data_IF_640531082730
#
_entry.id   IF_640531082730
#
_cell.length_a   1.000
_cell.length_b   1.000
_cell.length_c   1.000
_cell.angle_alpha   90.00
_cell.angle_beta   90.00
_cell.angle_gamma   90.00
#
_symmetry.space_group_name_H-M   'P 1'
#
loop_
_entity.id
_entity.type
_entity.pdbx_description
1 polymer ?
#
# COMPACT_ATOMS: atom_id res chain seq x y z
N UNK A 1 4.22 6.50 -25.27
CA UNK A 1 3.93 4.51 -25.52
C UNK A 1 4.87 4.43 -25.04
N UNK A 2 4.52 3.26 -23.84
CA UNK A 2 5.70 2.67 -22.90
C UNK A 2 6.41 1.77 -24.04
N UNK A 3 7.63 1.51 -23.44
CA UNK A 3 8.65 0.57 -24.46
C UNK A 3 8.61 -0.38 -24.14
N UNK A 4 8.67 -1.88 -24.92
CA UNK A 4 8.67 -2.85 -23.80
C UNK A 4 10.19 -3.49 -23.50
N UNK A 5 10.43 -4.23 -22.37
CA UNK A 5 11.90 -4.39 -21.90
C UNK A 5 12.54 -5.38 -23.10
N UNK A 6 13.88 -4.96 -22.99
CA UNK A 6 14.80 -5.72 -23.42
C UNK A 6 15.66 -7.01 -22.83
N UNK A 7 15.23 -7.67 -21.45
CA UNK A 7 15.61 -8.61 -21.04
C UNK A 7 15.04 -9.44 -20.09
N UNK A 8 14.72 -10.92 -20.04
CA UNK A 8 13.76 -11.54 -19.29
C UNK A 8 14.00 -11.57 -18.11
N UNK A 9 15.66 -11.18 -17.38
CA UNK A 9 16.07 -11.45 -15.69
C UNK A 9 15.75 -10.24 -15.33
N UNK A 10 14.84 -8.87 -16.08
CA UNK A 10 15.15 -7.96 -15.32
C UNK A 10 13.56 -7.65 -14.39
N UNK A 11 14.19 -8.16 -13.09
CA UNK A 11 12.55 -8.10 -12.37
C UNK A 11 12.72 -6.91 -11.32
N UNK A 12 13.59 -5.35 -11.86
CA UNK A 12 13.41 -4.47 -11.83
C UNK A 12 11.82 -3.95 -11.71
N UNK A 13 11.28 -4.51 -10.28
CA UNK A 13 9.85 -3.52 -9.99
C UNK A 13 10.71 -2.05 -10.19
N UNK A 14 10.67 -1.24 -10.62
CA UNK A 14 10.99 0.61 -10.69
C UNK A 14 9.84 0.41 -9.79
N UNK A 15 9.99 0.69 -8.40
CA UNK A 15 9.34 1.21 -7.46
C UNK A 15 9.96 2.54 -8.06
N UNK A 16 8.96 2.97 -8.47
CA UNK A 16 9.08 5.01 -9.07
C UNK A 16 9.28 5.84 -7.99
N UNK A 17 10.17 5.81 -7.52
CA UNK A 17 11.00 6.67 -6.49
C UNK A 17 10.70 8.20 -6.77
N UNK A 18 10.96 8.57 -8.22
CA UNK A 18 10.14 9.60 -8.76
C UNK A 18 9.31 10.52 -8.79
N UNK A 19 8.50 9.58 -8.85
CA UNK A 19 6.71 10.28 -8.10
C UNK A 19 6.29 9.76 -6.53
N UNK A 20 7.04 9.70 -5.86
CA UNK A 20 7.38 9.71 -4.29
C UNK A 20 6.88 10.91 -3.87
N UNK A 21 7.14 12.22 -4.16
CA UNK A 21 6.25 13.64 -3.54
C UNK A 21 4.76 13.74 -3.95
N UNK A 22 4.05 12.78 -5.26
CA UNK A 22 2.68 13.11 -5.63
C UNK A 22 2.34 11.67 -4.58
N UNK A 23 2.60 10.36 -4.72
CA UNK A 23 2.17 9.50 -4.20
C UNK A 23 1.98 9.29 -2.19
N UNK A 24 2.95 9.81 -1.89
CA UNK A 24 3.23 10.76 -0.47
C UNK A 24 1.91 11.45 0.08
N UNK A 25 1.35 11.91 -1.14
CA UNK A 25 -0.02 13.09 -0.75
C UNK A 25 -1.25 12.99 0.02
N UNK A 26 -0.84 11.66 0.77
CA UNK A 26 -2.34 11.60 2.39
C UNK A 26 -1.39 11.05 2.98
N UNK A 27 -2.00 11.23 4.12
CA UNK A 27 -1.93 11.87 5.65
C UNK A 27 -0.52 12.62 6.22
N UNK A 28 -0.83 13.59 6.20
CA UNK A 28 -0.02 15.23 6.73
C UNK A 28 -0.96 15.15 8.24
N UNK A 29 -0.69 14.44 9.14
CA UNK A 29 -1.01 14.71 10.51
C UNK A 29 -1.17 13.89 11.63
N UNK A 30 0.17 13.02 11.47
CA UNK A 30 -0.02 12.44 12.55
C UNK A 30 1.67 12.20 13.53
N UNK A 31 1.01 12.52 15.48
CA UNK A 31 2.38 12.44 16.04
C UNK A 31 2.78 11.27 16.23
N UNK A 32 4.43 11.13 17.11
CA UNK A 32 4.89 9.74 17.19
C UNK A 32 4.34 8.74 17.54
N UNK A 33 3.21 9.07 18.30
CA UNK A 33 2.77 7.37 18.49
C UNK A 33 1.87 7.15 17.17
N UNK A 34 2.02 6.97 16.24
CA UNK A 34 1.66 6.74 14.97
C UNK A 34 2.76 5.37 14.74
N UNK A 35 3.26 5.46 15.01
CA UNK A 35 4.64 5.28 14.62
C UNK A 35 4.77 3.62 15.68
N UNK A 36 4.33 3.57 16.87
CA UNK A 36 4.50 2.68 17.97
C UNK A 36 2.86 1.91 17.45
N UNK A 37 2.05 2.50 16.61
CA UNK A 37 0.94 1.53 16.29
C UNK A 37 0.64 1.07 15.11
N UNK A 38 1.77 1.74 14.09
CA UNK A 38 1.40 0.38 12.50
C UNK A 38 1.94 -0.90 12.83
N UNK A 39 2.32 -1.67 13.36
CA UNK A 39 2.19 -2.92 14.14
C UNK A 39 0.96 -3.19 13.71
N UNK A 40 0.10 -2.83 15.22
CA UNK A 40 -1.52 -2.94 15.04
C UNK A 40 -2.42 -2.43 14.24
N UNK A 41 -2.01 -2.07 13.73
CA UNK A 41 -2.90 -1.46 11.86
C UNK A 41 -2.51 -2.81 11.79
N UNK A 42 -1.24 -2.71 10.90
CA UNK A 42 -0.69 -3.65 9.87
C UNK A 42 -1.50 -5.18 10.28
N UNK A 43 -1.41 -5.38 11.76
CA UNK A 43 -2.13 -6.68 12.08
C UNK A 43 -3.57 -6.82 11.90
N UNK A 44 -4.55 -5.09 12.23
CA UNK A 44 -5.74 -5.47 12.29
C UNK A 44 -6.18 -5.32 10.23
N UNK A 45 -5.53 -4.58 9.37
CA UNK A 45 -5.43 -4.63 8.13
C UNK A 45 -5.23 -6.19 7.73
N UNK A 46 -4.50 -7.47 8.28
CA UNK A 46 -4.43 -8.73 7.89
C UNK A 46 -5.66 -9.17 8.07
N UNK A 47 -6.15 -8.95 9.15
CA UNK A 47 -7.63 -9.76 9.40
C UNK A 47 -9.04 -9.49 8.17
N UNK A 48 -8.81 -7.97 7.51
CA UNK A 48 -9.82 -8.06 6.58
C UNK A 48 -9.71 -8.62 4.99
N UNK A 49 -7.82 -9.11 4.53
CA UNK A 49 -7.56 -9.42 3.38
C UNK A 49 -7.45 -10.47 3.60
N UNK A 50 -7.60 -11.54 2.59
CA UNK A 50 -6.39 -12.94 2.29
C UNK A 50 -4.87 -11.93 1.57
N UNK A 51 -3.88 -12.72 2.47
CA UNK A 51 -2.66 -11.97 2.24
C UNK A 51 -1.90 -13.12 2.65
N UNK A 52 -0.59 -13.03 1.69
CA UNK A 52 0.74 -13.70 2.01
C UNK A 52 1.30 -13.15 2.65
N UNK A 53 2.31 -13.47 4.00
CA UNK A 53 3.45 -13.16 4.37
C UNK A 53 4.54 -12.76 3.61
N UNK A 54 5.26 -11.61 4.07
CA UNK A 54 6.37 -10.92 3.40
C UNK A 54 7.16 -10.25 4.36
N UNK A 55 8.86 -10.23 4.23
CA UNK A 55 9.37 -9.78 5.75
C UNK A 55 8.95 -8.60 5.66
N UNK A 56 8.46 -8.09 7.01
CA UNK A 56 7.88 -6.47 7.39
C UNK A 56 7.09 -6.15 6.39
N UNK A 57 6.76 -6.38 5.54
CA UNK A 57 4.98 -6.26 4.52
C UNK A 57 4.06 -7.62 4.69
N UNK A 58 2.93 -6.91 4.42
CA UNK A 58 1.74 -7.83 3.70
C UNK A 58 1.09 -7.79 2.58
N UNK A 59 1.31 -8.90 1.81
CA UNK A 59 1.15 -8.92 0.54
C UNK A 59 -0.34 -9.30 0.08
N UNK A 60 -1.10 -8.74 -0.57
CA UNK A 60 -2.57 -9.37 -0.97
C UNK A 60 -2.30 -9.75 -2.87
N UNK A 61 -3.24 -10.46 -2.70
CA UNK A 61 -2.69 -11.76 -4.00
C UNK A 61 -4.44 -11.12 -4.85
N UNK A 62 -4.76 -10.48 -6.13
CA UNK A 62 -6.29 -10.32 -6.43
C UNK A 62 -6.35 -11.22 -7.75
N UNK A 63 -7.33 -12.07 -7.98
CA UNK A 63 -7.76 -12.49 -9.27
C UNK A 63 -8.87 -11.85 -10.14
N UNK A 64 -9.18 -10.80 -9.42
CA UNK A 64 -10.23 -9.63 -9.98
C UNK A 64 -10.58 -8.72 -9.43
N UNK A 65 -9.90 -7.63 -9.74
CA UNK A 65 -9.29 -7.48 -10.71
C UNK A 65 -7.77 -7.65 -10.83
N UNK A 66 -7.08 -8.44 -11.61
CA UNK A 66 -6.13 -9.14 -11.42
C UNK A 66 -4.57 -8.59 -11.28
N UNK A 67 -3.87 -8.55 -9.91
CA UNK A 67 -3.04 -7.66 -9.44
C UNK A 67 -2.35 -8.37 -8.04
N UNK A 68 -0.92 -7.86 -7.99
CA UNK A 68 -0.77 -7.90 -6.60
C UNK A 68 -0.99 -6.68 -5.73
N UNK A 69 -0.79 -6.31 -4.42
CA UNK A 69 -0.67 -4.94 -3.40
C UNK A 69 0.37 -5.21 -2.49
N UNK A 70 1.15 -4.65 -2.11
CA UNK A 70 2.37 -4.76 -1.08
C UNK A 70 1.47 -3.56 0.14
N UNK A 71 1.91 -3.65 1.16
CA UNK A 71 1.42 -2.67 2.40
C UNK A 71 2.36 -3.14 3.14
N UNK A 72 2.98 -1.65 3.70
CA UNK A 72 4.13 -1.82 4.57
C UNK A 72 4.05 -0.70 5.48
N UNK A 73 4.48 -0.65 6.55
CA UNK A 73 4.74 0.49 7.86
C UNK A 73 5.78 1.71 7.17
N UNK A 74 5.52 2.61 6.83
CA UNK A 74 6.29 3.79 6.29
C UNK A 74 7.51 3.83 7.44
N UNK A 75 8.69 3.89 6.83
CA UNK A 75 10.07 3.70 8.00
C UNK A 75 9.78 5.57 8.50
N UNK A 76 9.67 6.28 7.47
CA UNK A 76 10.04 7.57 7.37
C UNK A 76 9.11 8.60 8.25
N UNK A 77 7.33 8.23 8.29
CA UNK A 77 6.64 8.88 8.81
C UNK A 77 5.58 8.47 8.77
N UNK A 78 4.63 8.73 9.62
CA UNK A 78 3.30 8.01 10.23
C UNK A 78 2.73 7.90 9.29
N UNK A 79 1.66 6.21 8.62
CA UNK A 79 1.40 5.83 7.61
C UNK A 79 1.47 3.94 7.33
N UNK A 80 1.04 3.89 6.51
CA UNK A 80 1.08 2.98 5.53
C UNK A 80 0.96 2.63 4.00
N UNK A 81 2.17 2.41 3.37
CA UNK A 81 2.62 2.56 2.30
C UNK A 81 1.90 0.96 1.67
N UNK A 82 0.67 1.37 0.40
CA UNK A 82 0.31 0.81 -0.28
C UNK A 82 0.48 1.27 -1.65
N UNK A 83 1.41 0.01 -2.77
CA UNK A 83 1.80 -0.35 -3.73
C UNK A 83 0.59 -1.41 -4.47
N UNK A 84 0.08 -0.64 -5.54
CA UNK A 84 -0.53 -1.64 -6.69
C UNK A 84 0.21 -1.96 -7.36
N UNK A 85 0.01 -3.77 -7.97
CA UNK A 85 0.51 -3.57 -9.97
C UNK A 85 -0.28 -4.54 -10.10
N UNK A 86 -1.29 -4.32 -11.22
CA UNK A 86 -2.42 -4.70 -11.89
C UNK A 86 -1.94 -4.85 -13.46
N UNK A 87 -2.69 -5.69 -13.96
CA UNK A 87 -2.33 -6.22 -15.36
C UNK A 87 -2.50 -5.19 -16.58
N UNK A 88 -3.55 -3.68 -15.77
CA UNK A 88 -3.53 -2.95 -16.45
C UNK A 88 -3.68 -1.55 -15.71
N UNK A 89 -3.14 -0.62 -16.30
CA UNK A 89 -3.58 0.70 -15.25
C UNK A 89 -4.80 0.80 -14.69
N UNK A 90 -5.78 0.70 -14.92
CA UNK A 90 -6.92 0.52 -14.56
C UNK A 90 -7.09 -0.44 -13.63
N UNK A 91 -6.59 -1.67 -13.24
CA UNK A 91 -6.51 -2.32 -12.36
C UNK A 91 -5.63 -2.33 -11.25
N UNK A 92 -4.68 -1.31 -11.81
CA UNK A 92 -3.35 -0.85 -10.90
C UNK A 92 -4.25 0.26 -9.41
N UNK A 93 -5.37 0.91 -10.49
CA UNK A 93 -5.81 1.94 -9.78
C UNK A 93 -6.72 1.49 -8.81
N UNK A 94 -7.55 0.60 -9.36
CA UNK A 94 -8.98 -0.01 -8.84
C UNK A 94 -8.56 -0.79 -7.53
N UNK A 95 -7.10 -1.66 -7.67
CA UNK A 95 -6.81 -2.11 -6.83
C UNK A 95 -5.89 -0.73 -5.44
N UNK A 96 -5.07 -0.25 -6.14
CA UNK A 96 -4.91 0.91 -4.88
C UNK A 96 -6.01 1.71 -4.00
N UNK A 97 -7.15 1.81 -4.50
CA UNK A 97 -8.14 2.74 -4.37
C UNK A 97 -8.81 1.69 -2.79
N UNK A 98 -8.54 0.25 -3.71
CA UNK A 98 -9.56 -1.01 -2.71
C UNK A 98 -9.14 -0.93 -1.43
N UNK A 99 -7.36 -1.33 -1.47
CA UNK A 99 -6.96 -1.37 -0.58
C UNK A 99 -6.50 -0.48 0.49
N UNK A 100 -6.55 0.85 0.20
CA UNK A 100 -6.52 2.01 0.77
C UNK A 100 -7.37 2.50 1.44
N UNK A 101 -8.92 2.21 0.52
CA UNK A 101 -10.09 2.27 1.42
C UNK A 101 -10.06 1.51 2.64
N UNK A 102 -9.49 0.27 2.73
CA UNK A 102 -9.53 -0.90 4.05
C UNK A 102 -8.22 -0.67 4.93
N UNK A 103 -7.09 0.17 4.99
CA UNK A 103 -6.36 0.56 5.55
C UNK A 103 -7.03 1.58 6.25
N UNK A 104 -7.32 2.55 5.65
CA UNK A 104 -8.66 3.88 6.06
C UNK A 104 -9.93 3.10 6.57
N UNK A 105 -10.19 2.34 6.70
CA UNK A 105 -11.25 1.80 7.63
C UNK A 105 -10.82 1.18 8.59
N UNK A 106 -9.44 0.84 8.77
CA UNK A 106 -8.82 0.06 9.87
C UNK A 106 -8.33 1.18 10.91
N UNK A 107 -8.15 2.57 10.28
CA UNK A 107 -6.99 3.87 11.23
C UNK A 107 -8.40 4.55 11.50
N UNK A 108 -9.68 4.51 11.49
CA UNK A 108 -10.85 4.76 11.51
C UNK A 108 -11.70 4.22 12.49
N UNK A 109 -11.33 2.98 12.88
CA UNK A 109 -11.85 1.81 13.36
C UNK A 109 -10.70 1.83 14.70
N UNK A 110 -9.74 1.84 14.74
CA UNK A 110 -8.79 2.40 15.55
C UNK A 110 -9.17 3.37 16.15
N UNK A 111 -9.85 4.53 16.46
CA UNK A 111 -9.71 5.73 16.70
C UNK A 111 -8.49 6.83 16.81
N UNK A 112 -7.70 6.10 15.45
CA UNK A 112 -6.43 7.12 14.66
C UNK A 112 -7.10 7.99 13.51
N UNK A 113 -6.65 9.23 13.91
CA UNK A 113 -7.90 10.10 13.57
C UNK A 113 -7.76 10.05 11.78
N UNK A 114 -8.90 10.26 11.55
CA UNK A 114 -8.93 11.48 10.18
C UNK A 114 -9.41 12.79 10.64
N UNK A 115 -8.38 13.81 10.31
CA UNK A 115 -8.96 15.09 10.72
C UNK A 115 -10.20 14.91 9.90
N UNK A 116 -11.51 16.06 10.35
CA UNK A 116 -12.39 16.64 9.45
C UNK A 116 -11.76 17.79 8.32
#
# INVERSE_FOLDING_TARGET
MPKPREQKDNHLIYADAVGSRGKSGVWFGEREDFKAKQVSVMDAVKERIEWVPVEDAVMAISLDPPGIVLMAPNPSLPGIIVLADGATSENTEHLKKHYTEIVQGVLKDANIAQED
#
